data_IF_001212253039
#
_entry.id   IF_001212253039
#
_cell.length_a   1.000
_cell.length_b   1.000
_cell.length_c   1.000
_cell.angle_alpha   90.00
_cell.angle_beta   90.00
_cell.angle_gamma   90.00
#
_symmetry.space_group_name_H-M   'P 1'
#
loop_
_entity.id
_entity.type
_entity.pdbx_description
1 polymer ?
#
# COMPACT_ATOMS: atom_id res chain seq x y z
N UNK A 1 3.35 -11.03 -18.11
CA UNK A 1 1.98 -10.84 -16.80
C UNK A 1 2.88 -10.84 -15.65
N UNK A 2 3.40 -9.86 -15.29
CA UNK A 2 3.95 -10.16 -13.37
C UNK A 2 3.13 -10.15 -12.67
N UNK A 3 3.11 -11.12 -11.86
CA UNK A 3 2.59 -11.80 -10.89
C UNK A 3 2.84 -11.28 -9.24
N UNK A 4 1.69 -11.03 -8.97
CA UNK A 4 1.43 -10.36 -7.55
C UNK A 4 1.12 -11.00 -6.86
N UNK A 5 1.59 -11.93 -5.94
CA UNK A 5 0.65 -12.39 -4.87
C UNK A 5 1.17 -11.71 -3.52
N UNK A 6 -0.12 -11.72 -2.68
CA UNK A 6 -0.28 -11.31 -1.20
C UNK A 6 -1.12 -12.07 -0.47
N UNK A 7 -0.01 -12.10 0.67
CA UNK A 7 -0.71 -13.35 1.89
C UNK A 7 -0.91 -12.55 2.99
N UNK A 8 -2.15 -12.51 3.71
CA UNK A 8 -2.57 -11.82 4.70
C UNK A 8 -2.85 -11.89 6.02
N UNK A 9 -3.46 -13.67 5.86
CA UNK A 9 -3.46 -14.65 6.95
C UNK A 9 -2.35 -15.43 7.58
N UNK A 10 -1.80 -14.38 8.70
CA UNK A 10 -0.17 -14.63 9.18
C UNK A 10 0.39 -13.64 9.02
N UNK A 11 1.76 -13.59 8.71
CA UNK A 11 2.27 -12.70 8.51
C UNK A 11 2.32 -12.00 7.40
N UNK A 12 2.42 -10.96 7.09
CA UNK A 12 2.17 -10.06 5.71
C UNK A 12 2.81 -10.08 5.06
N UNK A 13 2.93 -10.73 3.80
CA UNK A 13 3.78 -10.59 2.65
C UNK A 13 3.21 -10.49 1.62
N UNK A 14 4.08 -9.78 0.83
CA UNK A 14 3.94 -9.32 -0.77
C UNK A 14 4.77 -10.36 -1.33
N UNK A 15 4.64 -10.59 -2.79
CA UNK A 15 5.72 -11.20 -3.42
C UNK A 15 5.65 -10.98 -4.36
N UNK A 16 6.56 -10.58 -5.57
CA UNK A 16 6.59 -10.23 -6.97
C UNK A 16 6.90 -11.70 -7.52
N UNK A 17 6.41 -12.30 -8.40
CA UNK A 17 7.45 -13.49 -8.97
C UNK A 17 7.79 -14.60 -8.10
N UNK A 18 7.16 -14.65 -7.45
CA UNK A 18 7.69 -15.32 -6.26
C UNK A 18 8.62 -15.11 -5.19
N UNK A 19 8.94 -13.97 -5.21
CA UNK A 19 10.64 -13.19 -5.21
C UNK A 19 9.52 -12.08 -3.56
N UNK A 20 10.05 -12.15 -2.21
CA UNK A 20 9.63 -11.00 -1.96
C UNK A 20 9.63 -9.78 -2.05
N UNK A 21 8.96 -9.00 -2.26
CA UNK A 21 9.08 -7.28 -2.62
C UNK A 21 9.03 -6.22 -1.08
N UNK A 22 9.99 -6.48 -0.72
CA UNK A 22 10.55 -5.87 0.53
C UNK A 22 10.91 -4.14 0.73
N UNK A 23 11.17 -3.83 -0.84
CA UNK A 23 11.94 -2.69 -0.88
C UNK A 23 10.41 -1.29 -1.10
N UNK A 24 9.73 -1.14 -0.31
CA UNK A 24 8.74 -0.32 0.34
C UNK A 24 9.32 0.83 1.44
N UNK A 25 8.84 1.75 1.41
CA UNK A 25 9.59 3.11 2.00
C UNK A 25 8.78 3.01 3.28
N UNK A 26 8.18 2.26 3.62
CA UNK A 26 6.92 2.34 5.09
C UNK A 26 6.17 0.75 4.63
N UNK A 27 5.52 0.20 6.40
CA UNK A 27 4.91 -0.59 6.24
C UNK A 27 3.53 -0.37 5.77
N UNK A 28 3.18 1.12 5.32
CA UNK A 28 1.92 1.87 5.34
C UNK A 28 1.22 1.31 3.68
N UNK A 29 2.84 1.26 3.06
CA UNK A 29 2.49 0.89 1.57
C UNK A 29 1.85 -0.22 1.39
N UNK A 30 2.23 -1.80 2.06
CA UNK A 30 2.40 -3.16 1.33
C UNK A 30 0.54 -2.98 2.50
N UNK A 31 0.24 -2.31 3.64
CA UNK A 31 -0.63 -2.32 3.81
C UNK A 31 -2.16 -1.43 3.08
N UNK A 32 -1.57 -0.44 2.25
CA UNK A 32 -2.72 -0.11 0.84
C UNK A 32 -2.63 -0.84 0.20
N UNK A 33 -1.68 -1.73 -0.22
CA UNK A 33 -1.69 -2.59 -1.26
C UNK A 33 -2.82 -3.92 -0.91
N UNK A 34 -2.48 -4.40 -0.04
CA UNK A 34 -3.29 -5.20 0.63
C UNK A 34 -4.71 -4.87 1.32
N UNK A 35 -5.02 -3.50 1.57
CA UNK A 35 -6.53 -2.94 1.40
C UNK A 35 -6.88 -3.34 0.41
N UNK A 36 -6.41 -2.31 -1.20
CA UNK A 36 -6.83 -2.44 -2.19
C UNK A 36 -7.22 -3.67 -2.81
N UNK A 37 -6.03 -4.23 -2.62
CA UNK A 37 -6.56 -5.95 -2.93
C UNK A 37 -7.36 -6.86 -2.24
N UNK A 38 -7.65 -6.92 -1.14
CA UNK A 38 -9.22 -7.45 -0.45
C UNK A 38 -10.16 -6.50 -0.88
N UNK A 39 -10.42 -5.40 -0.55
CA UNK A 39 -11.60 -4.73 -1.09
C UNK A 39 -11.90 -4.53 -2.33
N UNK A 40 -10.94 -4.91 -3.96
CA UNK A 40 -11.11 -4.80 -4.92
C UNK A 40 -12.56 -3.50 -5.56
N UNK A 41 -12.38 -2.47 -4.92
CA UNK A 41 -13.18 -1.48 -5.46
C UNK A 41 -12.24 -0.01 -5.78
N UNK A 42 -12.71 0.87 -6.13
CA UNK A 42 -12.18 2.20 -5.84
C UNK A 42 -12.35 2.74 -4.92
N UNK A 43 -11.36 3.51 -4.25
CA UNK A 43 -11.49 3.92 -3.39
C UNK A 43 -11.20 5.74 -3.22
N UNK A 44 -11.92 6.78 -2.64
CA UNK A 44 -10.83 7.98 -2.76
C UNK A 44 -9.49 8.11 -2.14
N UNK A 45 -9.05 9.04 -2.76
CA UNK A 45 -7.43 9.69 -1.89
C UNK A 45 -7.83 9.95 -0.76
N UNK A 46 -8.32 10.80 -0.39
CA UNK A 46 -8.72 11.24 1.03
C UNK A 46 -9.01 9.87 2.13
N UNK A 47 -9.80 8.92 2.03
CA UNK A 47 -10.42 8.00 2.86
C UNK A 47 -8.79 6.95 2.77
N UNK A 48 -8.09 6.74 1.65
CA UNK A 48 -7.08 5.93 1.93
C UNK A 48 -5.88 6.82 2.69
N UNK A 49 -5.97 8.35 2.24
CA UNK A 49 -5.21 8.81 3.42
C UNK A 49 -5.67 8.97 4.52
N UNK A 50 -6.49 8.97 5.17
CA UNK A 50 -7.21 9.10 6.72
C UNK A 50 -6.67 7.60 7.10
N UNK A 51 -7.18 6.35 6.53
CA UNK A 51 -7.01 4.70 6.86
C UNK A 51 -5.40 4.67 7.39
N UNK A 52 -4.76 5.51 6.82
CA UNK A 52 -2.62 4.34 6.85
C UNK A 52 -2.02 5.99 6.95
N UNK A 53 -2.49 7.09 6.91
CA UNK A 53 -1.68 8.48 8.42
C UNK A 53 -2.74 9.42 8.73
N UNK A 54 -3.53 8.54 9.29
CA UNK A 54 -4.73 10.02 10.06
C UNK A 54 -4.40 10.40 11.05
N UNK A 55 -2.96 10.34 11.99
CA UNK A 55 -2.13 10.91 13.11
C UNK A 55 -1.46 12.44 12.33
N UNK A 56 -0.99 12.53 10.81
CA UNK A 56 -1.14 13.11 10.14
C UNK A 56 -1.87 14.68 9.66
N UNK A 57 -1.07 15.82 9.40
CA UNK A 57 -2.03 16.87 8.48
C UNK A 57 -2.47 15.86 7.14
N UNK A 58 -3.83 16.76 6.84
CA UNK A 58 -4.47 16.31 5.70
C UNK A 58 -3.21 16.39 4.47
N UNK A 59 -2.65 17.64 4.25
CA UNK A 59 -1.44 17.81 3.28
C UNK A 59 -0.26 16.53 3.43
N UNK A 60 0.12 16.21 4.40
CA UNK A 60 1.07 14.92 4.80
C UNK A 60 1.12 14.10 4.54
N UNK A 61 -0.18 13.60 4.62
CA UNK A 61 -0.97 12.38 4.82
C UNK A 61 -1.39 12.20 3.52
N UNK A 62 -2.03 13.40 2.44
CA UNK A 62 -1.96 12.93 0.82
C UNK A 62 -0.91 13.19 0.29
N UNK A 63 0.06 13.57 1.03
CA UNK A 63 1.56 13.99 -0.14
C UNK A 63 2.28 12.28 0.13
N UNK A 64 1.91 11.56 1.51
CA UNK A 64 2.92 10.31 1.80
C UNK A 64 1.47 9.28 0.81
N UNK A 65 0.51 9.23 0.61
CA UNK A 65 -0.06 8.37 -0.31
C UNK A 65 0.20 8.49 -1.57
N UNK A 66 0.70 9.96 -2.54
CA UNK A 66 1.13 9.82 -3.51
C UNK A 66 2.58 9.08 -3.53
N UNK A 67 3.37 9.61 -2.42
CA UNK A 67 4.70 8.97 -2.92
C UNK A 67 4.83 7.41 -1.93
N UNK A 68 4.15 7.08 -1.72
CA UNK A 68 3.97 5.31 -1.64
C UNK A 68 3.23 4.72 -2.81
N UNK A 69 2.71 5.39 -3.60
CA UNK A 69 1.78 5.09 -4.76
C UNK A 69 2.97 4.76 -5.83
N UNK A 70 4.08 5.91 -5.36
CA UNK A 70 5.22 6.06 -6.98
C UNK A 70 6.38 5.16 -6.08
N UNK A 71 6.52 3.99 -6.82
CA UNK A 71 7.88 3.16 -6.90
C UNK A 71 8.43 3.78 -7.83
N UNK A 72 9.86 4.18 -7.98
CA UNK A 72 10.60 4.55 -8.75
C UNK A 72 11.05 3.11 -9.31
N UNK A 73 11.22 3.54 -10.61
CA UNK A 73 11.49 1.88 -11.46
C UNK A 73 12.91 0.85 -10.90
#
# INVERSE_FOLDING_TARGET
MTQLEIRLLGSSQILREKSPANDFISNKVPALLAYLAVTRRAHSRDKLAALLWGEMSDADAKNNLRQGAYQPP
#
